data_IF_848912744049
#
_entry.id   IF_848912744049
#
_cell.length_a   1.000
_cell.length_b   1.000
_cell.length_c   1.000
_cell.angle_alpha   90.00
_cell.angle_beta   90.00
_cell.angle_gamma   90.00
#
_symmetry.space_group_name_H-M   'P 1'
#
loop_
_entity.id
_entity.type
_entity.pdbx_description
1 polymer ?
#
# COMPACT_ATOMS: atom_id res chain seq x y z
N UNK A 1 -32.81 123.76 5.55
CA UNK A 1 -32.63 122.55 5.01
C UNK A 1 -33.43 122.02 5.73
N UNK A 2 -34.61 121.45 4.92
CA UNK A 2 -35.85 121.43 4.04
C UNK A 2 -36.66 120.69 4.31
N UNK A 3 -37.55 121.75 3.83
CA UNK A 3 -39.38 121.33 3.28
C UNK A 3 -40.17 120.06 3.80
N UNK A 4 -41.28 120.68 3.99
CA UNK A 4 -42.64 119.41 3.66
C UNK A 4 -42.75 119.24 5.17
N UNK A 5 -44.36 119.50 5.97
CA UNK A 5 -45.50 119.87 5.06
C UNK A 5 -46.10 119.02 4.32
N UNK A 6 -46.28 117.99 4.76
CA UNK A 6 -47.61 116.67 4.33
C UNK A 6 -47.93 116.49 5.36
N UNK A 7 -49.23 116.51 5.87
CA UNK A 7 -50.43 115.43 6.29
C UNK A 7 -49.85 114.39 7.23
N UNK A 8 -50.33 114.24 8.54
CA UNK A 8 -51.79 114.18 8.91
C UNK A 8 -52.64 113.49 7.76
N UNK A 9 -52.68 111.71 7.68
CA UNK A 9 -53.18 110.95 6.64
C UNK A 9 -52.94 109.65 6.82
N UNK A 10 -51.83 108.95 7.80
CA UNK A 10 -51.52 107.79 8.13
C UNK A 10 -51.07 107.25 9.74
N UNK A 11 -51.01 107.87 10.47
CA UNK A 11 -51.23 108.01 11.63
C UNK A 11 -51.93 107.76 13.12
N UNK A 12 -52.93 107.09 12.71
CA UNK A 12 -54.02 106.47 13.51
C UNK A 12 -54.41 104.95 13.04
N UNK A 13 -53.77 104.62 11.54
CA UNK A 13 -53.75 102.85 10.96
C UNK A 13 -52.97 102.23 11.90
N UNK A 14 -51.76 102.46 12.43
CA UNK A 14 -50.35 102.17 13.14
C UNK A 14 -50.76 102.13 14.37
N UNK A 15 -51.46 102.27 15.36
CA UNK A 15 -51.56 102.65 17.03
C UNK A 15 -51.98 101.78 18.16
N UNK A 16 -52.85 100.43 17.01
CA UNK A 16 -53.19 99.23 17.79
C UNK A 16 -53.04 98.21 17.06
N UNK A 17 -52.04 97.98 16.59
CA UNK A 17 -51.03 96.49 15.95
C UNK A 17 -51.29 95.58 17.14
N UNK A 18 -52.73 94.46 16.87
CA UNK A 18 -52.46 93.17 17.92
C UNK A 18 -51.88 91.87 17.50
N UNK A 19 -50.18 92.33 17.49
CA UNK A 19 -49.39 91.83 17.99
C UNK A 19 -49.43 90.89 19.53
N UNK A 20 -50.27 91.33 20.10
CA UNK A 20 -50.05 91.20 21.61
C UNK A 20 -51.42 90.24 22.09
N UNK A 21 -52.12 89.80 21.23
CA UNK A 21 -53.23 88.68 21.32
C UNK A 21 -53.37 87.62 20.81
N UNK A 22 -52.58 87.49 20.20
CA UNK A 22 -52.31 86.32 19.94
C UNK A 22 -51.32 84.95 20.45
N UNK A 23 -50.55 85.69 21.32
CA UNK A 23 -49.45 85.19 22.37
C UNK A 23 -50.72 84.77 23.76
N UNK A 24 -51.99 84.73 23.61
CA UNK A 24 -52.63 84.32 24.64
C UNK A 24 -53.78 83.09 24.32
N UNK A 25 -54.27 83.00 22.73
CA UNK A 25 -55.13 81.64 22.41
C UNK A 25 -54.57 81.26 21.28
N UNK A 26 -54.28 80.19 19.88
CA UNK A 26 -54.29 80.33 18.45
C UNK A 26 -55.40 80.39 17.97
N UNK A 27 -56.39 80.18 18.61
CA UNK A 27 -57.72 79.78 17.86
C UNK A 27 -58.43 81.13 17.21
N UNK A 28 -58.02 82.35 18.11
CA UNK A 28 -58.73 83.18 17.67
C UNK A 28 -58.72 83.59 16.06
N UNK A 29 -59.52 83.68 15.17
CA UNK A 29 -59.48 84.18 13.63
C UNK A 29 -58.71 85.48 13.76
N UNK A 30 -57.48 85.53 12.99
CA UNK A 30 -57.21 87.17 12.79
C UNK A 30 -58.44 88.37 11.50
N UNK A 31 -59.46 87.64 11.79
CA UNK A 31 -60.43 88.21 11.00
C UNK A 31 -61.66 89.15 11.18
N UNK A 32 -61.95 90.03 10.91
CA UNK A 32 -62.65 91.12 11.60
C UNK A 32 -64.71 90.03 11.56
N UNK A 33 -64.27 90.38 13.64
CA UNK A 33 -65.62 89.57 13.73
C UNK A 33 -67.10 90.00 13.18
N UNK A 34 -67.23 91.08 12.36
CA UNK A 34 -68.29 91.33 11.69
C UNK A 34 -68.47 90.67 10.97
N UNK A 35 -67.55 91.12 9.10
CA UNK A 35 -67.40 90.84 8.23
C UNK A 35 -66.83 89.13 7.74
N UNK A 36 -66.06 88.91 8.47
CA UNK A 36 -65.59 87.58 8.66
C UNK A 36 -64.66 87.47 7.36
N UNK A 37 -64.21 88.28 6.86
CA UNK A 37 -63.44 88.55 5.48
C UNK A 37 -62.23 89.38 5.38
N UNK A 38 -61.90 90.38 6.19
CA UNK A 38 -60.89 90.88 5.89
C UNK A 38 -59.57 90.92 7.41
N UNK A 39 -58.52 91.67 7.56
CA UNK A 39 -57.76 91.02 8.64
C UNK A 39 -58.30 92.58 9.46
N UNK A 40 -58.46 91.84 11.04
CA UNK A 40 -59.91 92.50 11.68
C UNK A 40 -58.96 93.60 12.53
N UNK A 41 -58.15 94.92 12.34
CA UNK A 41 -57.37 95.78 12.81
C UNK A 41 -59.40 96.49 13.74
N UNK A 42 -58.95 97.13 15.00
CA UNK A 42 -60.08 97.61 16.17
C UNK A 42 -61.27 98.77 14.60
N UNK A 43 -60.02 99.67 13.67
CA UNK A 43 -61.05 100.59 13.21
C UNK A 43 -61.32 99.79 11.78
N UNK A 44 -60.99 98.71 11.53
CA UNK A 44 -61.81 98.05 10.53
C UNK A 44 -63.51 97.79 11.05
N UNK A 45 -63.30 97.06 12.56
CA UNK A 45 -64.60 96.51 13.02
C UNK A 45 -65.51 97.45 13.41
N UNK A 46 -64.64 99.05 13.87
CA UNK A 46 -65.76 100.05 14.13
C UNK A 46 -66.56 100.73 13.14
N UNK A 47 -65.27 101.39 11.72
CA UNK A 47 -65.80 102.40 10.85
C UNK A 47 -65.76 101.87 9.02
N UNK A 48 -64.74 100.91 8.71
CA UNK A 48 -64.59 100.24 7.63
C UNK A 48 -64.90 99.01 7.19
N UNK A 49 -65.81 98.97 7.89
CA UNK A 49 -66.79 97.43 8.14
C UNK A 49 -67.82 97.58 6.78
N UNK A 50 -67.79 97.01 5.93
CA UNK A 50 -69.08 96.76 4.90
C UNK A 50 -70.12 96.90 5.38
N UNK A 51 -70.70 95.65 6.88
CA UNK A 51 -71.28 95.59 7.20
C UNK A 51 -71.82 96.51 8.50
N UNK A 52 -71.02 97.34 8.74
CA UNK A 52 -70.82 98.52 9.80
C UNK A 52 -71.07 100.04 8.97
N UNK A 53 -70.88 100.18 8.24
CA UNK A 53 -71.56 101.01 7.13
C UNK A 53 -72.88 101.40 6.82
N UNK A 54 -73.79 100.67 6.99
CA UNK A 54 -75.12 100.77 7.05
C UNK A 54 -75.66 101.60 8.29
N UNK A 55 -75.25 101.12 9.26
CA UNK A 55 -75.70 101.87 10.55
C UNK A 55 -75.34 103.11 10.94
N UNK A 56 -74.24 103.30 10.49
CA UNK A 56 -73.57 104.97 10.63
C UNK A 56 -74.46 105.82 9.78
N UNK A 57 -74.95 105.60 8.02
CA UNK A 57 -75.61 106.04 7.33
C UNK A 57 -76.96 105.89 8.18
N UNK A 58 -77.58 105.30 8.84
CA UNK A 58 -78.88 105.56 9.59
C UNK A 58 -78.99 106.21 10.32
N UNK A 59 -77.53 106.29 11.64
CA UNK A 59 -77.43 107.52 12.54
C UNK A 59 -77.19 108.82 11.83
N UNK A 60 -76.60 109.13 10.94
CA UNK A 60 -76.66 110.48 10.22
C UNK A 60 -77.85 110.53 9.56
N UNK A 61 -78.73 109.98 8.96
CA UNK A 61 -79.75 109.97 8.49
C UNK A 61 -80.74 110.78 8.85
N UNK A 62 -80.78 109.83 10.44
CA UNK A 62 -81.64 110.52 11.60
C UNK A 62 -80.80 111.56 12.23
N UNK A 63 -80.15 111.87 12.08
CA UNK A 63 -79.15 113.33 12.80
C UNK A 63 -79.42 114.31 11.95
N UNK A 64 -79.51 114.01 10.50
CA UNK A 64 -79.60 114.74 9.11
C UNK A 64 -81.29 115.37 9.64
N UNK A 65 -82.44 114.16 9.84
CA UNK A 65 -83.31 114.47 9.56
C UNK A 65 -83.50 115.37 11.29
N UNK A 66 -83.04 115.27 12.11
CA UNK A 66 -83.17 115.81 13.32
C UNK A 66 -82.56 117.39 13.09
N UNK A 67 -81.82 117.44 12.32
CA UNK A 67 -80.97 118.97 12.42
C UNK A 67 -81.34 119.85 11.20
N UNK A 68 -81.97 119.23 10.22
CA UNK A 68 -82.13 119.65 9.01
C UNK A 68 -81.37 120.20 8.26
N UNK A 69 -79.98 119.38 8.42
CA UNK A 69 -78.60 119.86 7.60
C UNK A 69 -78.42 118.86 7.57
N UNK A 70 -77.12 118.46 6.26
CA UNK A 70 -76.94 117.42 5.51
C UNK A 70 -75.07 117.50 6.01
N UNK A 71 -75.25 116.50 7.12
CA UNK A 71 -73.75 116.23 7.81
C UNK A 71 -72.75 115.38 7.09
N UNK A 72 -71.04 115.28 6.67
CA UNK A 72 -70.79 114.38 5.96
C UNK A 72 -70.43 112.96 6.82
N UNK A 73 -70.35 112.21 5.80
CA UNK A 73 -69.94 110.76 6.85
C UNK A 73 -68.07 110.77 6.84
N UNK A 74 -67.99 111.18 7.78
CA UNK A 74 -66.13 111.69 8.59
C UNK A 74 -66.00 110.82 9.62
N UNK A 75 -65.85 109.32 9.89
CA UNK A 75 -65.15 109.08 10.84
C UNK A 75 -64.55 109.78 12.15
N UNK A 76 -64.30 111.37 11.76
CA UNK A 76 -63.47 111.81 13.16
C UNK A 76 -64.49 113.08 13.79
N UNK A 77 -65.85 112.83 13.32
CA UNK A 77 -66.97 113.50 13.88
C UNK A 77 -67.58 112.39 15.11
N UNK A 78 -67.96 110.81 14.53
CA UNK A 78 -68.34 109.93 15.09
C UNK A 78 -67.84 109.21 16.25
N UNK A 79 -66.62 109.34 15.80
CA UNK A 79 -65.73 108.12 16.97
C UNK A 79 -64.70 109.09 18.06
N UNK A 80 -64.50 110.43 17.51
CA UNK A 80 -63.19 110.95 18.46
C UNK A 80 -63.67 112.37 19.10
N UNK A 81 -65.27 112.58 18.91
CA UNK A 81 -65.77 113.87 19.57
C UNK A 81 -65.60 115.01 19.70
N UNK A 82 -64.41 115.74 18.48
CA UNK A 82 -63.62 116.87 18.59
C UNK A 82 -65.16 117.91 17.83
N UNK A 83 -65.25 118.35 18.53
CA UNK A 83 -66.30 119.95 17.79
C UNK A 83 -65.76 121.20 17.43
N UNK A 84 -65.95 121.29 16.49
CA UNK A 84 -64.88 122.34 15.66
C UNK A 84 -65.85 123.90 16.30
N UNK A 85 -65.25 124.54 16.69
CA UNK A 85 -65.43 125.84 17.33
C UNK A 85 -66.53 126.82 16.28
N UNK A 86 -67.62 127.37 16.44
CA UNK A 86 -68.20 128.38 15.84
C UNK A 86 -70.05 128.01 15.98
N UNK A 87 -70.71 127.51 16.97
CA UNK A 87 -71.74 127.86 16.81
C UNK A 87 -72.77 128.65 18.24
N UNK A 88 -72.65 129.72 18.28
CA UNK A 88 -73.00 130.75 19.68
C UNK A 88 -74.05 130.11 20.17
N UNK A 89 -74.16 129.64 21.61
CA UNK A 89 -75.20 130.06 22.23
C UNK A 89 -74.94 130.38 23.96
N UNK A 90 -74.55 131.66 24.07
CA UNK A 90 -74.80 131.96 25.64
C UNK A 90 -76.04 130.91 26.42
N UNK A 91 -75.75 130.95 27.73
CA UNK A 91 -75.06 131.14 28.89
C UNK A 91 -75.26 130.17 30.07
N UNK A 92 -74.23 129.72 31.10
CA UNK A 92 -74.31 129.28 32.38
C UNK A 92 -75.08 128.69 33.06
N UNK A 93 -75.73 127.57 33.33
CA UNK A 93 -76.47 126.90 34.13
C UNK A 93 -76.35 126.63 35.39
N UNK A 94 -74.91 125.33 35.35
CA UNK A 94 -74.55 124.65 36.30
C UNK A 94 -74.06 125.73 37.67
N UNK A 95 -73.52 126.63 37.11
CA UNK A 95 -72.42 127.83 38.36
C UNK A 95 -73.55 128.85 38.35
N UNK A 96 -74.41 129.41 38.12
CA UNK A 96 -75.56 130.41 38.21
C UNK A 96 -76.32 129.50 39.20
N UNK A 97 -76.74 128.62 38.99
CA UNK A 97 -78.19 128.15 39.67
C UNK A 97 -77.78 127.05 40.74
N UNK A 98 -76.72 126.18 40.60
CA UNK A 98 -76.47 125.10 42.23
C UNK A 98 -75.76 126.18 43.24
N UNK A 99 -75.02 126.72 43.22
CA UNK A 99 -74.37 127.81 44.16
C UNK A 99 -75.62 128.45 45.06
N UNK A 100 -76.65 129.10 44.69
CA UNK A 100 -77.86 129.90 45.23
C UNK A 100 -78.73 128.51 45.98
N UNK A 101 -78.77 127.44 45.32
CA UNK A 101 -79.75 126.48 45.98
C UNK A 101 -79.09 125.52 47.48
N UNK A 102 -77.99 125.67 47.15
CA UNK A 102 -77.32 124.80 48.32
C UNK A 102 -77.54 125.84 49.87
N UNK A 103 -77.38 127.23 48.97
CA UNK A 103 -77.44 128.33 50.29
C UNK A 103 -79.09 128.50 50.75
N UNK A 104 -79.90 128.06 50.54
CA UNK A 104 -81.37 128.04 51.02
C UNK A 104 -82.18 126.95 51.45
N UNK A 105 -82.25 125.32 51.03
CA UNK A 105 -82.45 124.68 51.46
C UNK A 105 -81.85 124.10 52.69
N UNK A 106 -80.63 124.91 53.59
CA UNK A 106 -80.51 125.10 54.70
C UNK A 106 -81.80 125.14 56.01
N UNK A 107 -82.83 125.40 55.97
CA UNK A 107 -84.10 125.15 56.29
C UNK A 107 -85.33 124.36 56.23
N UNK A 108 -84.77 122.68 56.45
CA UNK A 108 -85.87 122.13 57.01
C UNK A 108 -85.29 120.53 57.52
N UNK A 109 -85.72 120.42 58.57
CA UNK A 109 -85.02 119.39 59.35
C UNK A 109 -86.00 118.62 59.58
N UNK A 110 -85.53 117.19 58.35
CA UNK A 110 -86.16 115.89 58.78
C UNK A 110 -85.75 114.82 57.41
N UNK A 111 -84.49 114.74 57.37
CA UNK A 111 -84.22 113.81 56.15
C UNK A 111 -82.30 113.42 56.17
N UNK A 112 -81.79 113.72 57.60
CA UNK A 112 -80.75 113.26 57.76
C UNK A 112 -80.99 111.89 58.69
N UNK A 113 -81.66 111.37 58.91
CA UNK A 113 -81.81 110.04 60.07
C UNK A 113 -81.93 108.53 59.26
N UNK A 114 -82.45 108.95 57.88
CA UNK A 114 -82.54 107.79 57.08
C UNK A 114 -80.96 107.42 55.98
N UNK A 115 -80.94 108.53 55.43
CA UNK A 115 -79.20 108.55 55.34
C UNK A 115 -77.67 107.69 56.14
N UNK A 116 -78.03 107.61 57.35
CA UNK A 116 -76.85 107.18 57.69
C UNK A 116 -77.30 105.84 58.25
N UNK A 117 -78.74 105.23 58.14
CA UNK A 117 -78.86 103.67 57.97
C UNK A 117 -78.50 103.06 57.14
N UNK A 118 -78.81 103.58 56.20
CA UNK A 118 -78.13 103.21 54.50
C UNK A 118 -76.95 103.03 54.58
N UNK A 119 -76.14 103.72 55.24
CA UNK A 119 -74.23 103.86 55.01
C UNK A 119 -73.86 102.79 56.04
N UNK A 120 -74.48 102.80 57.13
CA UNK A 120 -74.34 101.61 58.57
C UNK A 120 -74.55 99.74 57.68
N UNK A 121 -75.68 99.94 56.96
CA UNK A 121 -75.75 98.71 56.19
C UNK A 121 -74.73 98.31 55.24
N UNK A 122 -74.75 99.51 54.11
CA UNK A 122 -73.78 99.34 53.32
C UNK A 122 -72.30 99.00 53.71
N UNK A 123 -71.73 99.33 54.57
CA UNK A 123 -70.55 98.85 55.12
C UNK A 123 -70.38 97.95 55.82
N UNK A 124 -71.41 97.44 56.41
CA UNK A 124 -71.36 95.82 57.26
C UNK A 124 -71.78 94.45 55.97
N UNK A 125 -72.17 95.25 55.01
CA UNK A 125 -72.22 94.28 53.62
C UNK A 125 -71.15 94.48 52.99
N UNK A 126 -70.10 95.59 53.08
CA UNK A 126 -68.81 95.60 52.59
C UNK A 126 -67.65 94.78 52.75
N UNK A 127 -67.34 95.33 54.39
CA UNK A 127 -67.05 93.87 55.18
C UNK A 127 -66.90 92.91 55.15
N UNK A 128 -68.51 92.43 55.03
CA UNK A 128 -68.93 90.79 54.96
C UNK A 128 -68.60 90.66 53.48
N UNK A 129 -68.25 90.88 52.62
CA UNK A 129 -68.05 90.66 51.08
C UNK A 129 -66.31 90.66 51.54
N UNK A 130 -65.45 91.44 51.35
CA UNK A 130 -64.49 91.74 51.59
C UNK A 130 -63.68 90.60 52.68
N UNK A 131 -64.63 90.15 53.59
CA UNK A 131 -63.87 88.98 54.53
C UNK A 131 -64.41 87.54 53.75
N UNK A 132 -65.59 87.20 53.31
CA UNK A 132 -65.63 86.47 52.19
C UNK A 132 -65.09 85.89 51.04
N UNK A 133 -64.68 87.39 50.57
CA UNK A 133 -63.47 86.85 49.68
C UNK A 133 -62.29 86.73 49.75
N UNK A 134 -61.36 87.15 50.65
CA UNK A 134 -60.49 86.62 51.50
C UNK A 134 -60.01 85.20 52.15
N UNK A 135 -61.63 84.85 52.34
CA UNK A 135 -61.72 83.63 52.80
C UNK A 135 -61.78 82.48 51.47
N UNK A 136 -62.37 83.12 51.06
CA UNK A 136 -62.61 82.22 49.65
C UNK A 136 -60.86 81.81 48.51
N UNK A 137 -60.67 82.98 48.97
CA UNK A 137 -58.73 83.25 48.26
C UNK A 137 -58.09 82.54 49.17
N UNK A 138 -57.97 82.52 50.52
CA UNK A 138 -57.24 81.52 50.99
C UNK A 138 -57.72 80.22 51.11
N UNK A 139 -59.05 79.81 50.86
CA UNK A 139 -59.37 78.44 50.38
C UNK A 139 -58.53 78.31 49.19
N UNK A 140 -58.89 78.90 48.16
CA UNK A 140 -57.99 78.48 46.71
C UNK A 140 -56.49 78.35 46.73
N UNK A 141 -55.65 79.28 47.94
CA UNK A 141 -54.02 79.20 47.74
C UNK A 141 -53.96 77.75 48.69
N UNK A 142 -54.89 77.28 49.82
CA UNK A 142 -54.49 76.10 50.54
C UNK A 142 -54.63 75.14 49.38
N UNK A 143 -55.80 74.94 48.87
CA UNK A 143 -56.31 73.88 47.44
C UNK A 143 -55.28 73.67 47.20
N UNK A 144 -54.69 74.79 45.93
CA UNK A 144 -53.64 75.17 44.74
C UNK A 144 -52.34 74.46 45.66
N UNK A 145 -51.80 75.06 46.49
CA UNK A 145 -50.52 74.34 47.16
C UNK A 145 -50.95 72.45 47.65
N UNK A 146 -51.88 72.36 48.38
CA UNK A 146 -52.04 70.59 48.24
C UNK A 146 -52.28 70.20 47.19
N UNK A 147 -52.58 70.32 45.83
CA UNK A 147 -52.37 70.14 44.91
C UNK A 147 -51.26 69.86 44.14
N UNK A 148 -50.37 71.17 44.06
CA UNK A 148 -48.63 71.48 44.01
C UNK A 148 -48.03 70.57 44.87
N UNK A 149 -48.15 69.95 45.68
CA UNK A 149 -48.04 69.45 46.79
C UNK A 149 -47.77 67.29 46.22
N UNK A 150 -49.22 67.60 46.40
CA UNK A 150 -49.49 66.09 45.40
C UNK A 150 -48.73 66.01 43.88
N UNK A 151 -48.81 66.93 43.52
CA UNK A 151 -48.11 66.73 41.63
C UNK A 151 -46.70 66.50 41.83
N UNK A 152 -46.02 67.64 42.95
CA UNK A 152 -44.44 67.07 43.23
C UNK A 152 -44.02 66.15 44.12
N UNK A 153 -45.10 65.19 45.03
CA UNK A 153 -44.63 64.15 45.52
C UNK A 153 -44.89 63.02 44.24
N UNK A 154 -45.83 63.11 43.48
CA UNK A 154 -45.84 62.25 42.42
C UNK A 154 -44.65 62.25 41.25
N UNK A 155 -44.38 63.40 41.03
CA UNK A 155 -43.14 63.64 40.31
C UNK A 155 -41.91 62.91 40.58
N UNK A 156 -41.75 62.77 41.79
CA UNK A 156 -40.30 62.73 42.54
C UNK A 156 -40.47 61.31 42.68
N UNK A 157 -41.53 60.62 42.88
CA UNK A 157 -42.33 59.06 42.79
C UNK A 157 -41.77 58.39 41.29
N UNK A 158 -42.12 59.26 40.58
CA UNK A 158 -42.21 58.74 39.03
C UNK A 158 -40.40 58.57 38.90
N UNK A 159 -39.65 60.12 39.25
CA UNK A 159 -37.83 60.11 38.87
C UNK A 159 -37.53 59.12 39.81
N UNK A 160 -37.86 58.59 40.94
CA UNK A 160 -37.55 57.39 42.05
C UNK A 160 -37.77 55.94 40.91
N UNK A 161 -39.17 56.27 40.75
CA UNK A 161 -39.29 54.30 39.67
C UNK A 161 -38.54 54.67 38.52
N UNK A 162 -38.29 55.74 37.95
CA UNK A 162 -37.97 55.72 36.50
C UNK A 162 -36.14 55.70 36.50
N UNK A 163 -35.28 56.75 37.72
CA UNK A 163 -34.32 55.84 38.01
C UNK A 163 -33.66 54.53 38.25
N UNK A 164 -34.37 53.82 39.46
CA UNK A 164 -34.98 52.51 39.32
C UNK A 164 -34.93 51.78 38.11
N UNK A 165 -35.80 51.70 37.23
CA UNK A 165 -36.00 51.33 36.16
C UNK A 165 -34.62 51.26 35.31
N UNK A 166 -34.01 52.27 35.39
CA UNK A 166 -32.79 52.28 35.15
C UNK A 166 -31.35 52.09 35.28
N UNK A 167 -31.39 52.06 36.48
CA UNK A 167 -30.65 50.75 37.20
C UNK A 167 -30.71 49.30 37.34
N UNK A 168 -31.85 48.87 37.08
CA UNK A 168 -32.15 47.34 36.85
C UNK A 168 -31.96 47.47 35.13
N UNK A 169 -32.48 47.90 34.55
CA UNK A 169 -32.15 47.82 32.84
C UNK A 169 -30.58 47.64 33.02
N UNK A 170 -29.79 48.64 33.18
CA UNK A 170 -28.31 49.02 33.05
C UNK A 170 -27.64 47.50 33.93
N UNK A 171 -28.12 47.12 35.11
CA UNK A 171 -27.82 46.06 35.83
C UNK A 171 -27.48 44.95 35.02
N UNK A 172 -28.73 44.66 34.52
CA UNK A 172 -29.67 43.23 33.45
C UNK A 172 -28.23 43.45 31.92
N UNK A 173 -28.05 44.40 31.86
CA UNK A 173 -27.09 44.08 30.59
C UNK A 173 -26.00 44.24 31.04
N UNK A 174 -25.39 44.85 32.05
CA UNK A 174 -24.31 44.37 32.54
C UNK A 174 -23.90 42.93 32.91
N UNK A 175 -24.78 42.61 33.45
CA UNK A 175 -24.76 40.84 33.77
C UNK A 175 -25.00 39.98 32.42
N UNK A 176 -25.39 40.61 31.27
CA UNK A 176 -25.59 40.06 30.10
C UNK A 176 -24.24 39.82 29.20
N UNK A 177 -23.92 41.14 29.22
CA UNK A 177 -22.23 41.55 28.90
C UNK A 177 -21.06 40.31 29.47
N UNK A 178 -21.26 40.62 30.84
CA UNK A 178 -20.07 39.52 31.85
C UNK A 178 -19.95 38.54 31.50
N UNK A 179 -21.55 37.72 31.39
CA UNK A 179 -21.93 36.44 31.00
C UNK A 179 -20.95 36.22 29.65
N UNK A 180 -21.46 36.39 28.84
CA UNK A 180 -21.21 36.42 27.72
C UNK A 180 -19.65 36.63 27.13
N UNK A 181 -19.17 37.87 28.29
CA UNK A 181 -17.24 37.74 27.93
C UNK A 181 -16.89 36.77 28.93
N UNK A 182 -17.58 36.26 29.79
CA UNK A 182 -17.04 35.06 30.46
C UNK A 182 -16.81 33.32 29.90
N UNK A 183 -17.91 33.26 28.62
CA UNK A 183 -18.10 32.21 28.04
C UNK A 183 -17.34 32.41 26.85
N UNK A 184 -17.20 33.87 26.14
CA UNK A 184 -16.29 33.77 25.25
C UNK A 184 -14.67 33.56 25.93
N UNK A 185 -14.13 33.84 26.67
CA UNK A 185 -13.00 33.68 27.85
C UNK A 185 -12.61 32.28 27.67
N UNK A 186 -14.06 31.18 28.08
CA UNK A 186 -13.98 30.13 28.19
C UNK A 186 -13.85 28.72 27.06
N UNK A 187 -14.41 29.43 26.33
CA UNK A 187 -14.72 28.94 24.90
C UNK A 187 -13.16 29.26 24.10
N UNK A 188 -12.43 30.25 24.17
CA UNK A 188 -11.36 30.61 23.98
C UNK A 188 -10.04 29.67 24.49
N UNK A 189 -10.53 29.52 25.68
CA UNK A 189 -9.47 28.41 26.52
C UNK A 189 -10.00 27.17 26.50
N UNK A 190 -11.22 27.03 25.86
CA UNK A 190 -11.24 25.56 25.56
C UNK A 190 -10.79 25.28 23.63
N UNK A 191 -10.77 26.27 23.30
CA UNK A 191 -10.09 26.01 21.90
C UNK A 191 -8.69 26.09 21.64
N UNK A 192 -7.89 27.14 22.78
CA UNK A 192 -6.36 27.01 22.96
C UNK A 192 -5.90 25.42 23.50
N UNK A 193 -6.74 24.43 24.55
CA UNK A 193 -6.57 23.21 24.71
C UNK A 193 -6.71 22.18 24.31
N UNK A 194 -7.91 22.48 23.41
CA UNK A 194 -8.54 21.24 21.76
C UNK A 194 -7.59 21.58 21.15
N UNK A 195 -6.43 22.77 20.22
CA UNK A 195 -5.29 22.61 19.99
C UNK A 195 -4.37 22.06 20.33
N UNK A 196 -3.84 22.28 21.44
CA UNK A 196 -2.78 21.75 22.09
C UNK A 196 -2.97 20.39 22.31
N UNK A 197 -4.24 19.54 22.23
CA UNK A 197 -4.50 18.16 22.33
C UNK A 197 -4.55 17.80 20.69
N UNK A 198 -4.55 18.45 19.78
CA UNK A 198 -4.93 18.28 18.32
C UNK A 198 -3.38 17.90 17.71
N UNK A 199 -1.96 18.66 18.45
CA UNK A 199 -0.98 19.10 18.15
C UNK A 199 -0.27 17.75 18.64
N UNK A 200 -0.71 17.22 19.80
CA UNK A 200 0.21 16.37 20.91
C UNK A 200 -0.50 14.63 20.29
N UNK A 201 -1.91 14.93 19.57
CA UNK A 201 -2.36 13.67 18.71
C UNK A 201 -1.50 14.09 17.70
N UNK A 202 -1.33 14.40 16.84
CA UNK A 202 -0.61 14.50 15.38
C UNK A 202 0.70 14.12 15.39
N UNK A 203 1.84 14.57 16.76
CA UNK A 203 2.92 13.55 16.92
C UNK A 203 2.85 12.35 17.43
N UNK A 204 1.97 12.40 18.55
CA UNK A 204 1.83 10.55 18.89
C UNK A 204 1.30 9.73 17.14
N UNK A 205 0.33 10.70 16.46
CA UNK A 205 0.03 9.55 14.99
C UNK A 205 1.34 9.73 14.16
N UNK A 206 2.49 10.53 14.17
CA UNK A 206 3.77 10.81 13.59
C UNK A 206 4.73 9.55 13.69
N UNK A 207 4.87 9.45 15.29
CA UNK A 207 5.81 8.30 15.97
C UNK A 207 4.89 6.97 15.58
N UNK A 208 3.83 6.80 15.94
CA UNK A 208 3.05 5.63 15.06
C UNK A 208 3.12 4.54 14.05
N UNK A 209 3.04 6.33 13.32
CA UNK A 209 3.65 5.77 11.48
C UNK A 209 4.55 5.54 11.18
N UNK A 210 6.10 6.18 12.04
CA UNK A 210 7.65 5.90 12.27
C UNK A 210 7.73 3.84 12.19
N UNK A 211 7.21 4.03 13.79
CA UNK A 211 6.99 2.59 14.07
C UNK A 211 6.52 1.57 13.36
N UNK A 212 5.28 1.96 12.80
CA UNK A 212 4.24 0.70 12.21
C UNK A 212 5.48 0.53 10.29
N UNK A 213 5.90 1.53 9.96
CA UNK A 213 7.08 1.65 8.86
C UNK A 213 8.34 0.81 9.14
N UNK A 214 8.66 1.00 10.37
CA UNK A 214 9.68 -0.17 10.90
C UNK A 214 9.76 -1.30 11.26
N UNK A 215 8.49 -1.72 12.07
CA UNK A 215 7.95 -2.73 12.04
C UNK A 215 7.80 -3.40 10.75
N UNK A 216 7.01 -3.01 9.69
CA UNK A 216 6.60 -3.54 8.64
C UNK A 216 8.10 -3.84 7.55
N UNK A 217 9.15 -3.23 7.79
CA UNK A 217 10.46 -2.99 7.38
C UNK A 217 11.26 -4.71 8.10
N UNK A 218 11.00 -4.40 9.02
CA UNK A 218 11.60 -5.64 9.88
C UNK A 218 10.96 -7.08 9.87
N UNK A 219 9.70 -7.03 9.91
CA UNK A 219 9.14 -8.25 9.48
C UNK A 219 9.17 -8.73 8.09
N UNK A 220 9.62 -7.29 6.77
CA UNK A 220 9.77 -8.30 5.37
C UNK A 220 11.28 -8.70 5.59
N UNK A 221 12.40 -8.26 6.46
CA UNK A 221 13.71 -8.76 6.10
C UNK A 221 13.98 -9.64 6.59
N UNK A 222 13.07 -10.73 7.70
CA UNK A 222 12.56 -11.51 8.58
C UNK A 222 12.06 -12.57 7.48
N UNK A 223 10.75 -11.95 7.05
CA UNK A 223 10.41 -13.01 5.76
C UNK A 223 11.41 -13.46 5.09
N UNK A 224 12.26 -12.73 4.12
CA UNK A 224 13.39 -12.58 3.33
C UNK A 224 14.12 -14.08 3.64
N UNK A 225 14.79 -13.78 4.61
CA UNK A 225 15.69 -14.33 5.71
C UNK A 225 15.23 -15.73 5.57
N UNK A 226 13.74 -15.77 6.63
CA UNK A 226 13.32 -17.26 6.17
C UNK A 226 13.00 -17.97 5.01
N UNK A 227 12.91 -17.33 3.82
CA UNK A 227 12.94 -17.79 2.68
C UNK A 227 14.60 -18.26 1.84
N UNK A 228 15.26 -17.47 2.59
CA UNK A 228 16.69 -17.91 1.79
C UNK A 228 16.99 -19.12 2.48
N UNK A 229 16.98 -19.06 4.51
CA UNK A 229 16.88 -20.31 5.24
C UNK A 229 16.36 -21.68 4.87
N UNK A 230 15.12 -21.35 4.25
CA UNK A 230 14.46 -22.88 3.67
C UNK A 230 14.98 -23.05 1.89
N UNK A 231 15.42 -22.03 1.09
CA UNK A 231 16.00 -22.63 0.07
C UNK A 231 17.48 -23.11 0.60
N UNK A 232 18.34 -22.39 1.43
CA UNK A 232 19.79 -22.92 1.18
C UNK A 232 19.10 -24.69 2.40
N UNK A 233 18.67 -24.82 2.92
CA UNK A 233 18.20 -26.11 3.98
C UNK A 233 17.61 -26.97 2.78
N UNK A 234 16.45 -26.65 1.64
CA UNK A 234 16.53 -27.69 0.77
C UNK A 234 17.93 -27.97 -0.18
N UNK A 235 18.58 -27.34 -0.45
CA UNK A 235 20.17 -27.36 -1.10
C UNK A 235 20.86 -28.50 0.02
N UNK A 236 20.47 -28.52 1.30
CA UNK A 236 21.79 -28.85 1.92
C UNK A 236 21.14 -30.81 2.14
N UNK A 237 19.66 -30.70 1.92
CA UNK A 237 19.11 -31.95 2.15
C UNK A 237 19.55 -32.73 0.49
N UNK A 238 19.60 -32.05 0.04
CA UNK A 238 19.98 -32.32 -1.92
C UNK A 238 21.29 -32.96 -1.90
N UNK A 239 22.12 -32.01 -0.91
CA UNK A 239 23.75 -32.49 -1.19
C UNK A 239 23.72 -33.83 -0.66
N UNK A 240 23.24 -33.51 0.88
CA UNK A 240 23.34 -34.90 1.72
C UNK A 240 22.80 -36.36 0.88
N UNK A 241 22.19 -35.46 0.09
CA UNK A 241 21.54 -37.46 -0.45
C UNK A 241 22.45 -37.48 -1.29
N UNK A 242 23.02 -36.47 -2.41
CA UNK A 242 23.98 -36.82 -3.06
C UNK A 242 25.01 -37.58 -2.59
N UNK A 243 25.63 -36.91 -1.59
CA UNK A 243 27.22 -37.76 -0.70
C UNK A 243 26.89 -38.92 -0.27
N UNK A 244 25.56 -39.25 -0.04
CA UNK A 244 25.32 -40.55 0.62
C UNK A 244 25.19 -41.62 -0.49
N UNK A 245 24.65 -41.36 -1.64
CA UNK A 245 24.66 -41.83 -3.24
C UNK A 245 26.27 -42.13 -3.54
N UNK A 246 27.14 -40.84 -3.05
CA UNK A 246 28.07 -41.06 -4.38
C UNK A 246 29.03 -42.27 -3.09
N UNK A 247 28.87 -42.10 -1.95
CA UNK A 247 29.19 -42.78 -0.73
C UNK A 247 29.62 -44.44 -0.75
N UNK A 248 28.35 -44.87 -1.23
CA UNK A 248 27.98 -45.99 -1.93
C UNK A 248 27.98 -46.68 -2.89
N UNK A 249 28.33 -45.50 -4.04
CA UNK A 249 29.11 -46.38 -5.41
C UNK A 249 30.50 -46.34 -5.45
N UNK A 250 31.24 -45.02 -4.41
CA UNK A 250 32.64 -45.07 -3.87
C UNK A 250 32.91 -46.99 -3.16
N UNK A 251 31.74 -47.19 -2.47
CA UNK A 251 32.30 -48.63 -1.47
C UNK A 251 32.36 -49.86 -2.30
N UNK A 252 31.05 -49.64 -3.39
CA UNK A 252 30.87 -50.76 -4.48
C UNK A 252 31.95 -50.80 -5.44
N UNK A 253 32.29 -49.28 -6.11
CA UNK A 253 33.79 -49.63 -6.81
C UNK A 253 35.23 -49.95 -6.34
N UNK A 254 35.24 -49.42 -4.65
CA UNK A 254 36.17 -49.83 -4.22
C UNK A 254 36.81 -51.52 -3.62
N UNK A 255 35.34 -52.47 -3.49
CA UNK A 255 35.05 -54.03 -3.32
C UNK A 255 35.87 -54.30 -4.83
N UNK A 256 34.99 -53.72 -5.61
CA UNK A 256 35.12 -54.38 -7.34
C UNK A 256 36.94 -54.18 -7.74
N UNK A 257 37.65 -53.64 -7.74
CA UNK A 257 38.63 -52.42 -7.54
C UNK A 257 39.93 -53.61 -6.43
N UNK A 258 39.17 -54.10 -5.51
CA UNK A 258 40.05 -54.84 -4.63
C UNK A 258 40.01 -56.52 -5.17
N UNK A 259 38.72 -57.03 -5.04
CA UNK A 259 38.49 -58.25 -6.59
C UNK A 259 39.66 -58.31 -7.79
N UNK A 260 39.40 -57.30 -8.41
CA UNK A 260 40.39 -57.59 -9.88
C UNK A 260 41.60 -57.42 -9.46
N UNK A 261 41.80 -56.68 -8.80
CA UNK A 261 43.24 -56.73 -7.77
C UNK A 261 44.25 -58.26 -7.55
N UNK A 262 43.00 -58.68 -7.11
CA UNK A 262 43.15 -60.49 -6.57
C UNK A 262 43.16 -60.95 -7.88
N UNK A 263 42.81 -60.42 -8.57
CA UNK A 263 42.33 -61.85 -9.87
C UNK A 263 43.69 -61.59 -10.42
N UNK A 264 43.72 -60.07 -10.68
CA UNK A 264 45.04 -60.01 -11.59
C UNK A 264 46.50 -60.23 -11.30
N UNK A 265 46.70 -60.34 -9.46
CA UNK A 265 47.85 -60.86 -9.11
C UNK A 265 47.69 -62.21 -9.01
N UNK A 266 46.79 -63.13 -8.92
CA UNK A 266 46.80 -64.55 -9.47
C UNK A 266 46.83 -65.35 -10.43
N UNK A 267 46.61 -64.09 -11.59
CA UNK A 267 46.59 -64.52 -13.16
C UNK A 267 48.25 -64.35 -13.00
N UNK A 268 48.86 -63.63 -12.76
CA UNK A 268 50.47 -63.01 -13.32
C UNK A 268 51.43 -64.26 -12.39
N UNK A 269 50.68 -64.38 -10.80
CA UNK A 269 51.48 -65.82 -10.33
C UNK A 269 51.41 -67.28 -11.51
N UNK A 270 50.05 -67.53 -12.21
CA UNK A 270 49.83 -68.31 -13.14
C UNK A 270 50.58 -68.57 -14.10
N UNK A 271 50.60 -67.17 -14.91
CA UNK A 271 51.57 -66.70 -15.93
C UNK A 271 53.00 -67.02 -16.15
N UNK A 272 53.33 -66.68 -15.28
CA UNK A 272 54.68 -66.94 -14.64
C UNK A 272 55.21 -68.32 -14.42
N UNK A 273 54.67 -69.22 -13.77
CA UNK A 273 54.39 -70.68 -13.98
C UNK A 273 54.84 -71.35 -14.90
N UNK A 274 53.31 -70.75 -15.69
CA UNK A 274 53.10 -71.68 -16.84
C UNK A 274 55.05 -71.23 -18.21
N UNK A 275 55.25 -69.78 -17.85
CA UNK A 275 56.13 -69.66 -18.79
C UNK A 275 57.39 -70.37 -18.37
N UNK A 276 57.48 -70.21 -17.01
CA UNK A 276 58.76 -71.36 -16.53
C UNK A 276 58.64 -72.69 -17.49
N UNK A 277 57.43 -73.08 -17.34
CA UNK A 277 57.32 -74.83 -17.68
C UNK A 277 57.25 -74.73 -19.13
N UNK A 278 57.22 -73.76 -19.90
CA UNK A 278 57.64 -73.85 -21.24
C UNK A 278 58.44 -73.54 -21.31
N UNK A 279 59.86 -72.39 -21.05
CA UNK A 279 60.97 -72.75 -20.94
C UNK A 279 61.90 -74.12 -20.52
N UNK A 280 61.44 -74.69 -19.66
CA UNK A 280 61.92 -75.88 -18.78
C UNK A 280 61.70 -77.48 -20.54
N UNK A 281 60.31 -76.88 -21.11
CA UNK A 281 60.17 -77.94 -22.23
C UNK A 281 60.67 -77.71 -23.19
N UNK A 282 60.95 -76.12 -23.72
CA UNK A 282 62.19 -75.62 -24.81
C UNK A 282 63.30 -76.50 -24.83
N UNK A 283 63.99 -76.31 -23.73
CA UNK A 283 65.40 -76.61 -22.89
C UNK A 283 65.33 -77.90 -23.02
N UNK A 284 64.49 -79.29 -22.38
CA UNK A 284 64.60 -80.27 -22.59
C UNK A 284 64.17 -81.27 -23.93
N UNK A 285 63.14 -80.34 -24.78
CA UNK A 285 62.96 -80.57 -26.33
C UNK A 285 64.49 -80.29 -27.14
N UNK A 286 65.20 -78.68 -26.77
CA UNK A 286 66.13 -78.90 -27.68
C UNK A 286 67.80 -79.57 -27.29
N UNK A 287 67.95 -80.44 -25.85
CA UNK A 287 68.22 -81.02 -25.53
C UNK A 287 68.42 -82.36 -26.29
N UNK A 288 66.88 -83.07 -26.32
CA UNK A 288 66.87 -84.45 -26.73
C UNK A 288 66.75 -84.39 -28.20
N UNK A 289 66.89 -83.53 -29.07
CA UNK A 289 67.19 -83.45 -30.13
C UNK A 289 68.75 -83.13 -30.68
N UNK A 290 69.19 -82.85 -29.81
CA UNK A 290 70.79 -82.63 -29.85
C UNK A 290 71.46 -84.09 -29.56
N UNK A 291 70.54 -84.68 -28.27
CA UNK A 291 71.07 -86.48 -28.16
C UNK A 291 70.73 -87.34 -29.27
N UNK A 292 69.49 -87.12 -29.76
CA UNK A 292 69.63 -87.81 -30.91
C UNK A 292 69.92 -88.01 -32.06
N UNK A 293 70.28 -86.69 -32.50
CA UNK A 293 71.35 -85.88 -33.22
C UNK A 293 72.82 -86.74 -33.28
N UNK A 294 73.25 -86.59 -32.03
CA UNK A 294 74.37 -86.94 -31.94
C UNK A 294 74.33 -88.77 -31.60
N UNK A 295 73.47 -89.00 -31.01
CA UNK A 295 73.65 -91.08 -31.46
C UNK A 295 73.46 -91.26 -32.73
N UNK A 296 72.13 -90.43 -33.63
CA UNK A 296 72.17 -91.05 -35.57
C UNK A 296 73.91 -90.74 -35.75
N UNK A 297 74.39 -89.64 -35.57
CA UNK A 297 75.40 -89.49 -36.22
C UNK A 297 77.09 -90.21 -36.02
N UNK A 298 76.48 -91.01 -34.38
CA UNK A 298 77.88 -92.00 -34.36
C UNK A 298 77.45 -93.26 -34.48
N UNK A 299 76.11 -93.75 -35.21
CA UNK A 299 75.88 -94.72 -35.70
C UNK A 299 76.34 -94.82 -37.19
N UNK A 300 76.08 -93.53 -37.93
CA UNK A 300 76.33 -93.39 -39.63
C UNK A 300 77.43 -93.35 -39.55
N UNK A 301 78.61 -93.20 -38.51
CA UNK A 301 79.95 -92.64 -38.60
C UNK A 301 80.56 -94.28 -38.16
N UNK A 302 79.96 -95.52 -36.92
CA UNK A 302 80.18 -96.82 -37.48
C UNK A 302 80.08 -97.26 -38.41
N UNK A 303 78.94 -96.80 -39.00
CA UNK A 303 78.62 -98.05 -39.97
C UNK A 303 79.20 -97.80 -41.44
N UNK A 304 79.67 -96.42 -41.77
CA UNK A 304 80.78 -95.81 -42.62
C UNK A 304 81.84 -96.48 -42.24
N UNK A 305 82.72 -96.36 -40.83
CA UNK A 305 83.81 -97.37 -40.78
C UNK A 305 83.74 -99.38 -40.95
N UNK A 306 82.61 -99.37 -41.24
CA UNK A 306 82.45 -100.88 -41.14
C UNK A 306 82.20 -101.13 -43.10
N UNK A 307 81.63 -100.00 -43.45
CA UNK A 307 81.56 -100.02 -45.00
C UNK A 307 82.58 -100.05 -45.56
N UNK A 308 83.23 -99.08 -45.06
CA UNK A 308 85.15 -98.71 -45.22
C UNK A 308 85.79 -99.91 -45.25
N UNK A 309 85.96 -100.51 -43.96
CA UNK A 309 86.60 -102.01 -43.93
C UNK A 309 86.10 -102.89 -44.28
N UNK A 310 84.99 -103.10 -44.58
CA UNK A 310 84.68 -104.50 -45.86
C UNK A 310 84.96 -104.25 -47.16
N UNK A 311 84.67 -103.12 -47.78
CA UNK A 311 85.50 -102.94 -49.25
C UNK A 311 86.98 -102.86 -49.15
N UNK A 312 87.53 -102.12 -48.38
CA UNK A 312 89.11 -102.41 -48.09
C UNK A 312 89.34 -104.47 -47.85
N UNK A 313 88.83 -104.90 -47.22
CA UNK A 313 88.50 -106.54 -47.38
C UNK A 313 88.00 -106.87 -48.37
N UNK A 314 87.75 -106.71 -49.61
CA UNK A 314 86.70 -106.63 -50.74
C UNK A 314 88.16 -106.61 -51.53
N UNK A 315 88.42 -105.38 -51.96
CA UNK A 315 89.85 -105.07 -52.64
C UNK A 315 90.90 -106.13 -52.02
N UNK A 316 90.86 -106.13 -51.60
CA UNK A 316 92.22 -107.48 -50.63
C UNK A 316 91.73 -108.62 -51.58
N UNK A 317 90.53 -108.85 -51.48
CA UNK A 317 90.14 -110.46 -51.59
C UNK A 317 90.27 -110.45 -53.41
N UNK A 318 89.70 -109.15 -54.14
CA UNK A 318 89.56 -109.23 -55.62
C UNK A 318 91.17 -109.36 -56.15
N UNK A 319 92.12 -108.40 -55.24
CA UNK A 319 93.43 -108.57 -56.01
C UNK A 319 94.15 -110.00 -55.60
N UNK A 320 94.27 -110.43 -54.43
CA UNK A 320 94.28 -111.74 -54.32
C UNK A 320 93.75 -112.90 -55.58
N UNK A 321 92.40 -113.07 -55.70
CA UNK A 321 92.00 -113.72 -56.53
C UNK A 321 92.73 -113.28 -58.16
N UNK A 322 92.94 -112.19 -58.46
CA UNK A 322 93.30 -111.98 -59.57
C UNK A 322 94.96 -112.09 -59.76
N UNK A 323 95.55 -112.58 -59.06
CA UNK A 323 97.03 -112.85 -58.82
C UNK A 323 96.67 -114.55 -58.74
N UNK A 324 95.77 -115.06 -57.83
CA UNK A 324 95.83 -116.64 -58.34
C UNK A 324 94.88 -117.04 -59.72
N UNK A 325 94.42 -115.86 -60.35
CA UNK A 325 93.73 -116.78 -61.72
C UNK A 325 94.92 -116.33 -62.83
N UNK A 326 95.89 -114.89 -62.85
CA UNK A 326 96.81 -114.82 -63.27
C UNK A 326 98.19 -115.73 -63.31
N UNK A 327 98.51 -116.57 -62.09
CA UNK A 327 99.59 -117.58 -61.45
C UNK A 327 99.25 -118.55 -62.04
N UNK A 328 97.82 -119.03 -61.96
CA UNK A 328 97.43 -120.35 -62.69
C UNK A 328 97.51 -120.73 -64.79
N UNK A 329 97.22 -119.77 -65.08
CA UNK A 329 97.40 -120.34 -66.46
C UNK A 329 96.50 -121.02 -67.29
N UNK A 330 95.06 -121.00 -66.15
CA UNK A 330 93.79 -121.44 -66.84
C UNK A 330 93.23 -120.88 -67.73
N UNK A 331 92.87 -121.88 -69.05
CA UNK A 331 91.77 -120.59 -70.16
C UNK A 331 90.49 -120.07 -69.76
N UNK A 332 90.40 -119.13 -70.39
CA UNK A 332 89.92 -118.01 -69.54
C UNK A 332 87.95 -118.40 -69.92
N UNK A 333 87.90 -119.52 -70.97
CA UNK A 333 86.31 -120.32 -70.97
C UNK A 333 85.76 -120.95 -70.28
N UNK A 334 87.16 -121.64 -69.78
CA UNK A 334 86.34 -122.89 -68.91
C UNK A 334 86.22 -121.96 -67.66
N UNK A 335 87.06 -121.19 -67.16
CA UNK A 335 87.26 -120.51 -65.79
C UNK A 335 86.24 -119.08 -65.43
N UNK A 336 85.88 -118.98 -66.39
CA UNK A 336 84.28 -118.55 -66.97
C UNK A 336 83.12 -119.11 -66.64
N UNK A 337 83.10 -120.60 -67.71
CA UNK A 337 82.18 -121.48 -67.48
C UNK A 337 81.93 -121.74 -65.75
N UNK A 338 82.79 -122.01 -64.95
CA UNK A 338 82.93 -122.67 -63.48
C UNK A 338 82.76 -121.44 -62.47
N UNK A 339 83.15 -120.48 -62.95
CA UNK A 339 82.79 -119.05 -62.23
C UNK A 339 81.35 -118.79 -62.19
N UNK A 340 80.56 -118.66 -63.56
CA UNK A 340 79.24 -118.66 -63.43
C UNK A 340 78.55 -119.90 -62.88
N UNK A 341 79.07 -121.39 -63.05
CA UNK A 341 78.48 -122.09 -62.40
C UNK A 341 78.22 -121.99 -60.95
N UNK A 342 79.88 -121.81 -60.50
CA UNK A 342 79.22 -121.25 -59.13
C UNK A 342 78.63 -120.02 -58.65
N UNK A 343 78.74 -118.87 -59.41
CA UNK A 343 77.98 -117.96 -58.81
C UNK A 343 76.33 -118.15 -59.09
N UNK A 344 75.74 -119.44 -60.03
CA UNK A 344 74.37 -120.03 -59.96
C UNK A 344 73.93 -120.67 -58.83
N UNK A 345 74.82 -121.37 -58.41
CA UNK A 345 74.94 -122.23 -57.21
C UNK A 345 74.78 -121.55 -55.80
N UNK A 346 75.39 -120.45 -55.49
CA UNK A 346 75.59 -119.28 -54.68
C UNK A 346 74.10 -118.28 -54.71
N UNK A 347 73.51 -117.92 -55.68
CA UNK A 347 72.41 -117.24 -55.82
C UNK A 347 71.11 -118.45 -55.68
N UNK A 348 71.44 -119.40 -56.14
CA UNK A 348 69.98 -120.47 -55.46
C UNK A 348 69.77 -120.74 -54.25
N UNK A 349 71.31 -120.97 -53.73
CA UNK A 349 71.41 -121.70 -52.22
C UNK A 349 70.88 -120.43 -51.23
N UNK A 350 71.64 -119.36 -51.60
CA UNK A 350 70.79 -117.71 -50.88
C UNK A 350 69.65 -117.59 -51.23
N UNK A 351 68.78 -118.02 -52.02
CA UNK A 351 67.66 -117.77 -52.22
C UNK A 351 66.78 -118.76 -51.54
N UNK A 352 67.24 -119.96 -51.22
CA UNK A 352 66.65 -121.07 -50.60
C UNK A 352 66.91 -120.80 -49.30
N UNK A 353 68.03 -119.87 -48.89
CA UNK A 353 68.16 -119.83 -47.60
C UNK A 353 66.69 -119.14 -47.39
N UNK A 354 66.68 -117.61 -48.30
CA UNK A 354 65.72 -116.61 -47.90
C UNK A 354 64.17 -117.24 -47.72
N UNK A 355 63.88 -118.16 -48.77
CA UNK A 355 62.77 -119.24 -48.85
C UNK A 355 62.48 -119.76 -47.26
N UNK A 356 63.50 -120.33 -47.10
CA UNK A 356 63.12 -121.49 -46.29
C UNK A 356 63.21 -120.39 -44.86
N UNK A 357 63.96 -119.14 -44.64
CA UNK A 357 63.64 -118.33 -43.07
C UNK A 357 62.15 -117.67 -43.69
N UNK A 358 61.41 -117.22 -44.71
CA UNK A 358 60.39 -117.02 -44.67
C UNK A 358 59.50 -118.32 -44.50
N UNK A 359 59.88 -119.45 -44.96
CA UNK A 359 58.73 -120.15 -44.07
C UNK A 359 58.67 -120.76 -43.02
N UNK A 360 59.83 -120.51 -42.23
CA UNK A 360 60.24 -120.49 -40.69
C UNK A 360 59.62 -119.23 -39.80
N UNK A 361 59.77 -118.10 -40.25
CA UNK A 361 58.86 -117.02 -39.99
C UNK A 361 57.08 -117.21 -40.25
N UNK A 362 56.57 -117.65 -41.46
CA UNK A 362 55.38 -118.03 -41.73
C UNK A 362 54.63 -119.35 -40.69
N UNK A 363 55.40 -119.96 -40.71
CA UNK A 363 55.28 -121.20 -39.20
C UNK A 363 54.90 -120.60 -37.96
N UNK A 364 56.07 -119.99 -37.76
CA UNK A 364 55.93 -119.34 -36.23
C UNK A 364 54.67 -118.63 -36.05
N UNK A 365 54.19 -117.31 -37.41
CA UNK A 365 53.13 -116.85 -37.04
C UNK A 365 51.88 -117.83 -37.04
N UNK A 366 51.59 -118.87 -37.91
CA UNK A 366 50.40 -119.77 -38.13
C UNK A 366 50.06 -120.43 -36.39
N UNK A 367 51.28 -120.97 -36.09
CA UNK A 367 51.67 -121.94 -34.99
C UNK A 367 50.78 -120.41 -33.88
N UNK A 368 51.86 -119.26 -33.73
CA UNK A 368 51.49 -118.14 -33.20
C UNK A 368 49.63 -118.02 -32.76
N UNK A 369 49.57 -117.85 -34.05
CA UNK A 369 48.17 -117.58 -34.14
C UNK A 369 46.93 -119.01 -34.02
N UNK A 370 47.30 -119.93 -34.37
CA UNK A 370 46.29 -121.48 -33.76
C UNK A 370 47.17 -121.30 -32.14
N UNK A 371 47.91 -120.73 -31.78
CA UNK A 371 47.54 -120.81 -30.19
C UNK A 371 46.81 -120.11 -29.87
N UNK A 372 46.40 -118.92 -30.26
CA UNK A 372 45.40 -117.51 -29.85
C UNK A 372 44.26 -118.22 -29.75
N UNK A 373 43.95 -118.97 -31.15
CA UNK A 373 42.70 -119.31 -31.49
C UNK A 373 42.57 -120.60 -30.46
N UNK A 374 42.80 -121.43 -30.06
CA UNK A 374 42.75 -122.41 -29.49
C UNK A 374 42.76 -122.14 -28.00
N UNK A 375 43.70 -121.14 -27.20
CA UNK A 375 43.21 -120.23 -26.02
C UNK A 375 41.95 -119.48 -26.11
N UNK A 376 41.51 -119.12 -27.11
CA UNK A 376 40.22 -118.37 -27.50
C UNK A 376 39.37 -119.19 -27.37
N UNK A 377 39.32 -120.46 -28.03
CA UNK A 377 38.24 -121.70 -28.07
C UNK A 377 38.33 -121.93 -26.35
N UNK A 378 38.89 -122.72 -25.62
CA UNK A 378 39.02 -123.15 -24.65
C UNK A 378 38.98 -121.64 -23.33
N UNK A 379 38.77 -120.36 -23.69
CA UNK A 379 37.59 -120.09 -22.72
C UNK A 379 36.61 -119.61 -23.33
N UNK A 380 36.21 -120.12 -24.02
CA UNK A 380 34.73 -119.97 -25.04
C UNK A 380 34.00 -121.06 -24.02
N UNK A 381 34.51 -122.28 -24.27
CA UNK A 381 34.04 -123.15 -23.36
C UNK A 381 33.81 -123.50 -22.12
N UNK A 382 34.18 -122.63 -21.41
CA UNK A 382 34.53 -122.32 -19.95
C UNK A 382 35.63 -122.93 -19.57
N UNK A 383 36.37 -123.21 -19.74
CA UNK A 383 38.07 -123.89 -19.67
C UNK A 383 39.05 -122.78 -19.02
N UNK A 384 39.91 -122.28 -17.89
CA UNK A 384 40.34 -121.52 -17.92
C UNK A 384 41.99 -121.88 -18.06
N UNK A 385 42.46 -120.83 -19.00
CA UNK A 385 43.91 -121.90 -20.09
C UNK A 385 45.20 -122.10 -19.09
N UNK A 386 44.77 -121.68 -17.33
CA UNK A 386 45.77 -121.50 -15.76
C UNK A 386 45.54 -123.20 -15.67
N UNK A 387 44.46 -123.99 -16.18
CA UNK A 387 44.34 -125.29 -15.55
C UNK A 387 44.71 -126.25 -16.26
N UNK A 388 45.45 -125.92 -17.50
CA UNK A 388 45.67 -127.09 -18.66
C UNK A 388 47.31 -127.95 -18.11
N UNK A 389 47.51 -127.27 -17.03
CA UNK A 389 49.38 -128.15 -16.45
C UNK A 389 50.38 -127.85 -17.43
N UNK A 390 50.46 -127.09 -18.12
CA UNK A 390 51.20 -127.17 -19.43
C UNK A 390 51.06 -125.43 -19.97
N UNK A 391 52.67 -124.49 -20.00
CA UNK A 391 52.56 -123.58 -20.94
C UNK A 391 52.96 -123.43 -22.45
N UNK A 392 52.08 -123.15 -23.07
CA UNK A 392 52.82 -123.38 -24.77
C UNK A 392 53.76 -122.64 -25.00
N UNK A 393 55.20 -122.95 -25.77
CA UNK A 393 56.37 -122.03 -26.07
C UNK A 393 55.86 -120.87 -27.39
N UNK A 394 55.72 -119.70 -26.75
CA UNK A 394 55.76 -118.70 -28.11
C UNK A 394 56.82 -118.63 -28.87
N UNK A 395 56.51 -118.86 -30.20
CA UNK A 395 57.94 -118.64 -31.38
C UNK A 395 58.38 -117.27 -31.13
N UNK A 396 59.19 -116.97 -30.48
CA UNK A 396 59.64 -115.79 -30.73
C UNK A 396 60.33 -115.84 -31.79
N UNK A 397 60.63 -115.36 -33.07
CA UNK A 397 61.90 -115.20 -34.10
C UNK A 397 61.83 -113.46 -33.80
N UNK A 398 63.38 -113.40 -33.62
CA UNK A 398 63.67 -112.44 -32.98
C UNK A 398 63.39 -110.98 -33.76
N UNK A 399 62.77 -110.41 -33.31
CA UNK A 399 62.90 -108.51 -32.75
C UNK A 399 61.79 -108.12 -34.47
N UNK A 400 60.56 -108.92 -35.04
CA UNK A 400 59.76 -108.48 -35.97
C UNK A 400 58.40 -108.89 -35.42
N UNK A 401 57.77 -107.78 -35.32
CA UNK A 401 56.07 -107.70 -35.07
C UNK A 401 55.41 -107.64 -36.34
N UNK A 402 55.62 -109.24 -37.11
CA UNK A 402 53.91 -109.03 -38.62
C UNK A 402 53.11 -109.01 -37.76
N UNK A 403 52.62 -107.72 -38.37
CA UNK A 403 50.79 -107.50 -37.83
C UNK A 403 49.94 -108.19 -37.94
N UNK A 404 48.89 -108.60 -37.07
CA UNK A 404 47.59 -109.30 -37.01
C UNK A 404 47.01 -109.03 -38.15
N UNK A 405 46.59 -109.80 -38.55
CA UNK A 405 46.02 -109.84 -39.55
C UNK A 405 44.49 -110.60 -39.69
N UNK A 406 43.49 -110.65 -39.67
CA UNK A 406 42.21 -111.61 -39.65
C UNK A 406 42.25 -112.57 -40.39
N UNK A 407 42.05 -114.04 -40.30
CA UNK A 407 41.68 -115.07 -40.74
C UNK A 407 40.85 -115.17 -41.79
N UNK A 408 42.16 -115.68 -43.16
CA UNK A 408 41.37 -115.68 -44.48
C UNK A 408 41.57 -114.43 -45.48
N UNK A 409 42.69 -114.25 -45.67
CA UNK A 409 42.95 -113.45 -46.98
C UNK A 409 44.33 -113.78 -47.58
N UNK A 410 45.33 -114.15 -47.82
CA UNK A 410 46.49 -114.51 -48.27
C UNK A 410 46.32 -112.94 -49.57
N UNK A 411 47.16 -112.34 -49.57
CA UNK A 411 47.51 -111.57 -50.81
C UNK A 411 49.20 -111.50 -50.54
N UNK A 412 50.06 -111.74 -51.18
CA UNK A 412 51.48 -111.24 -51.36
C UNK A 412 51.55 -110.01 -51.43
N UNK A 413 52.30 -108.86 -50.17
CA UNK A 413 52.70 -107.46 -50.10
C UNK A 413 53.92 -107.66 -51.25
N UNK A 414 53.96 -107.62 -52.60
CA UNK A 414 54.97 -107.39 -53.62
C UNK A 414 55.72 -105.69 -52.88
N UNK A 415 56.71 -106.08 -52.19
CA UNK A 415 57.61 -104.66 -51.86
C UNK A 415 57.32 -103.42 -52.72
#
# INVERSE_FOLDING_TARGET
MGTKLRLWKEDIADEISLEDWNEFNDNIPDTCIKCNETRGTLYHCIWECEKVKPFWLDIIDMIDQMLSKKLPLDPKLFILVVYRNGVKHKQNAFEIVWKPFINLLRYNTNVGYMLQQEREIGCKYDKKMQTLRQEEEQKRKTEVHEIEERKNSHINTMMENHEKAFRDMRNYFSDNIHKNLNLITSLKEDLKEMKKKEERRSKEMAIGLQQNKELIESQERAKEEVTELQKQLTNYDRDKSTLARMRAYVKVSDKEMKALKWEHEVLEQRFTTVQLERDDLYTKFTKAILEVQQKTGFKNLLLECKLSALNDTLEKKEAQLSEVLAASNLDPTALNVVTSKLEEVLDSKNQTIKDLQYEVERVCKTYNDLLRTSEAKLRAFGFPVKELGFKPLESSISGRTLGQVPAGRFLPQIS
#
